data_IF_289290180124
#
_entry.id   IF_289290180124
#
_cell.length_a   1.000
_cell.length_b   1.000
_cell.length_c   1.000
_cell.angle_alpha   90.00
_cell.angle_beta   90.00
_cell.angle_gamma   90.00
#
_symmetry.space_group_name_H-M   'P 1'
#
loop_
_entity.id
_entity.type
_entity.pdbx_description
1 polymer ?
#
# COMPACT_ATOMS: atom_id res chain seq x y z
N UNK A 1 -18.50 -19.42 -1.18
CA UNK A 1 -17.24 -18.89 -0.42
C UNK A 1 -16.38 -17.22 -0.82
N UNK A 2 -15.86 -16.48 -0.12
CA UNK A 2 -15.52 -14.87 -0.52
C UNK A 2 -14.63 -15.69 -1.73
N UNK A 3 -14.57 -14.73 -3.00
CA UNK A 3 -13.92 -15.23 -4.33
C UNK A 3 -13.12 -13.91 -4.34
N UNK A 4 -11.89 -13.92 -4.86
CA UNK A 4 -11.60 -12.44 -5.63
C UNK A 4 -11.30 -12.53 -6.97
N UNK A 5 -12.02 -12.09 -7.58
CA UNK A 5 -12.39 -11.93 -9.48
C UNK A 5 -11.92 -10.20 -9.67
N UNK A 6 -10.67 -10.12 -8.92
CA UNK A 6 -10.44 -8.78 -9.94
C UNK A 6 -9.19 -9.27 -10.61
N UNK A 7 -9.16 -8.89 -11.93
CA UNK A 7 -7.76 -9.08 -12.47
C UNK A 7 -7.17 -7.44 -12.87
N UNK A 8 -6.16 -7.49 -13.69
CA UNK A 8 -5.75 -6.50 -14.51
C UNK A 8 -6.42 -6.71 -15.78
N UNK A 9 -6.65 -5.54 -16.36
CA UNK A 9 -7.63 -5.75 -17.23
C UNK A 9 -6.68 -6.18 -18.83
N UNK A 10 -7.45 -6.98 -19.89
CA UNK A 10 -6.52 -6.97 -21.25
C UNK A 10 -6.14 -5.86 -21.68
N UNK A 11 -5.00 -6.18 -22.50
CA UNK A 11 -4.01 -4.49 -23.13
C UNK A 11 -4.16 -5.27 -24.36
N UNK A 12 -3.37 -3.87 -24.99
CA UNK A 12 -2.72 -3.64 -26.45
C UNK A 12 -1.41 -3.77 -26.34
N UNK A 13 -0.34 -4.77 -26.81
CA UNK A 13 0.95 -4.03 -27.03
C UNK A 13 1.79 -4.44 -28.51
N UNK A 14 2.13 -3.39 -29.08
CA UNK A 14 2.95 -3.78 -30.42
C UNK A 14 3.61 -4.99 -30.29
N UNK A 15 3.64 -5.70 -31.60
CA UNK A 15 4.02 -7.03 -31.46
C UNK A 15 5.86 -7.05 -31.51
N UNK A 16 6.62 -5.48 -32.02
CA UNK A 16 7.64 -5.13 -31.86
C UNK A 16 8.41 -4.82 -30.62
N UNK A 17 7.73 -4.76 -29.43
CA UNK A 17 8.47 -4.46 -28.35
C UNK A 17 8.65 -6.18 -28.03
N UNK A 18 10.87 -6.21 -28.53
CA UNK A 18 11.40 -7.87 -28.17
C UNK A 18 11.67 -8.08 -26.93
N UNK A 19 10.53 -8.80 -26.29
CA UNK A 19 10.79 -9.20 -25.57
C UNK A 19 9.26 -10.42 -25.70
N UNK A 20 9.51 -11.66 -25.85
CA UNK A 20 8.81 -13.02 -26.12
C UNK A 20 8.15 -13.11 -24.78
N UNK A 21 7.65 -12.38 -23.55
CA UNK A 21 7.35 -12.31 -22.72
C UNK A 21 5.85 -11.50 -22.52
N UNK A 22 5.03 -12.30 -21.31
CA UNK A 22 4.19 -11.72 -20.98
C UNK A 22 4.31 -10.45 -20.92
N UNK A 23 3.27 -9.62 -20.54
CA UNK A 23 3.31 -8.34 -20.01
C UNK A 23 3.58 -8.20 -18.82
N UNK A 24 4.78 -7.93 -18.06
CA UNK A 24 4.88 -7.42 -16.54
C UNK A 24 3.92 -7.26 -15.63
N UNK A 25 2.97 -6.26 -16.30
CA UNK A 25 2.15 -5.47 -15.58
C UNK A 25 1.12 -6.67 -14.85
N UNK A 26 1.02 -8.19 -15.24
CA UNK A 26 0.24 -8.78 -14.90
C UNK A 26 0.82 -9.78 -14.14
N UNK A 27 1.97 -9.91 -13.96
CA UNK A 27 2.91 -10.49 -12.86
C UNK A 27 2.49 -9.30 -11.70
N UNK A 28 3.20 -8.37 -11.87
CA UNK A 28 3.07 -7.11 -10.86
C UNK A 28 1.56 -7.02 -9.98
N UNK A 29 0.58 -7.19 -10.76
CA UNK A 29 -0.57 -6.93 -10.27
C UNK A 29 -0.80 -8.32 -9.81
N UNK A 30 -0.61 -9.85 -9.87
CA UNK A 30 -0.29 -11.31 -9.73
C UNK A 30 0.25 -10.99 -7.88
N UNK A 31 1.34 -10.34 -7.73
CA UNK A 31 2.06 -10.16 -6.79
C UNK A 31 1.43 -9.18 -5.69
N UNK A 32 0.69 -8.20 -6.77
CA UNK A 32 0.24 -7.25 -5.77
C UNK A 32 -1.31 -7.68 -5.08
N UNK A 33 -1.78 -8.65 -5.33
CA UNK A 33 -3.33 -9.59 -5.04
C UNK A 33 -2.71 -10.12 -3.76
N UNK A 34 -1.22 -11.10 -3.92
CA UNK A 34 -1.04 -12.50 -3.25
C UNK A 34 -0.50 -11.53 -1.77
N UNK A 35 0.28 -10.54 -2.36
CA UNK A 35 0.35 -9.40 -0.40
C UNK A 35 -0.61 -8.91 -0.42
N UNK A 36 -1.77 -8.30 -0.57
CA UNK A 36 -2.75 -7.87 -0.06
C UNK A 36 -3.55 -8.83 0.83
N UNK A 37 -3.49 -10.27 -0.05
CA UNK A 37 -4.65 -11.56 0.64
C UNK A 37 -3.73 -12.11 1.82
N UNK A 38 -2.47 -12.05 1.87
CA UNK A 38 -1.13 -12.15 3.09
C UNK A 38 -1.17 -11.23 4.00
N UNK A 39 -1.44 -9.68 3.37
CA UNK A 39 -0.93 -9.27 4.42
C UNK A 39 -2.48 -9.11 5.10
N UNK A 40 -3.67 -9.53 5.02
CA UNK A 40 -5.03 -9.22 5.58
C UNK A 40 -5.36 -10.25 6.43
N UNK A 41 -4.95 -12.20 5.97
CA UNK A 41 -4.20 -12.92 7.11
C UNK A 41 -3.62 -12.91 7.82
N UNK A 42 -3.00 -11.70 8.04
CA UNK A 42 -1.61 -11.95 8.81
C UNK A 42 -2.24 -11.01 9.75
N UNK A 43 -2.79 -10.13 9.32
CA UNK A 43 -3.75 -9.21 10.37
C UNK A 43 -4.70 -9.90 11.23
N UNK A 44 -5.57 -10.44 10.57
CA UNK A 44 -6.38 -11.23 10.86
C UNK A 44 -6.11 -12.62 12.70
N UNK A 45 -4.84 -12.84 11.87
CA UNK A 45 -4.40 -13.88 12.88
C UNK A 45 -3.95 -13.16 14.26
N UNK A 46 -3.02 -11.85 13.72
CA UNK A 46 -2.54 -10.71 14.87
C UNK A 46 -3.75 -10.34 15.90
N UNK A 47 -4.66 -10.36 15.15
CA UNK A 47 -6.11 -9.83 15.86
C UNK A 47 -6.88 -11.41 16.69
N UNK A 48 -6.70 -12.25 16.12
CA UNK A 48 -6.96 -13.51 16.80
C UNK A 48 -5.77 -13.52 18.21
N UNK A 49 -4.88 -13.50 17.99
CA UNK A 49 -4.05 -13.85 18.66
C UNK A 49 -4.05 -13.02 20.16
N UNK A 50 -4.38 -11.70 20.16
CA UNK A 50 -4.44 -11.00 21.04
C UNK A 50 -5.26 -10.87 22.57
N UNK A 51 -5.91 -12.17 22.06
CA UNK A 51 -6.98 -12.55 23.14
C UNK A 51 -6.80 -14.20 23.77
N UNK A 52 -5.68 -14.76 23.03
CA UNK A 52 -4.97 -15.97 23.36
C UNK A 52 -3.85 -15.56 24.56
N UNK A 53 -3.70 -16.85 25.61
CA UNK A 53 -2.42 -16.70 26.11
C UNK A 53 -1.20 -16.75 25.51
N UNK A 54 -0.15 -16.30 26.27
CA UNK A 54 1.34 -15.72 25.76
C UNK A 54 1.62 -17.02 24.74
N UNK A 55 2.34 -16.48 23.88
CA UNK A 55 2.18 -17.68 22.64
C UNK A 55 3.90 -18.12 22.84
N UNK A 56 4.25 -19.20 22.39
CA UNK A 56 5.26 -19.81 22.86
C UNK A 56 6.27 -18.96 22.19
N UNK A 57 6.82 -18.38 21.26
CA UNK A 57 7.73 -17.50 20.73
C UNK A 57 8.27 -16.04 21.77
N UNK A 58 6.80 -16.32 22.70
CA UNK A 58 7.36 -14.93 23.70
C UNK A 58 8.12 -15.45 25.18
N UNK A 59 7.67 -16.65 24.74
CA UNK A 59 8.28 -17.59 26.24
C UNK A 59 10.12 -17.39 26.13
N UNK A 60 10.99 -17.25 27.62
CA UNK A 60 12.34 -17.74 27.40
C UNK A 60 12.85 -16.20 26.77
N UNK A 61 12.33 -15.44 26.78
CA UNK A 61 12.87 -14.01 26.34
C UNK A 61 13.29 -13.04 27.04
N UNK A 62 14.23 -12.64 27.35
CA UNK A 62 14.57 -12.12 28.39
C UNK A 62 14.46 -10.83 28.15
N UNK A 63 13.11 -9.73 28.57
CA UNK A 63 13.22 -8.24 28.18
C UNK A 63 13.35 -7.68 29.93
N UNK A 64 13.20 -6.49 30.00
CA UNK A 64 13.61 -5.51 31.20
C UNK A 64 12.17 -4.80 31.03
N UNK A 65 11.40 -5.13 32.16
CA UNK A 65 10.26 -4.00 32.45
C UNK A 65 10.74 -2.09 32.76
N UNK A 66 9.94 -1.77 32.13
CA UNK A 66 10.56 -0.36 31.85
C UNK A 66 9.52 0.42 33.15
N UNK A 67 8.38 -0.27 33.85
CA UNK A 67 7.41 0.53 34.62
C UNK A 67 6.40 1.10 33.88
N UNK A 68 6.31 0.81 32.38
CA UNK A 68 5.64 1.66 31.39
C UNK A 68 4.38 1.20 30.94
N UNK A 69 4.36 0.20 31.48
CA UNK A 69 2.82 -1.28 30.51
C UNK A 69 2.94 -1.05 29.10
N UNK A 70 4.21 -0.82 28.62
CA UNK A 70 4.34 -1.48 26.92
C UNK A 70 4.36 -2.87 27.37
N UNK A 71 3.25 -3.34 25.49
CA UNK A 71 3.56 -4.56 25.89
C UNK A 71 4.60 -4.91 24.36
N UNK A 72 4.76 -6.32 24.80
CA UNK A 72 6.02 -7.59 24.32
C UNK A 72 5.25 -8.45 23.93
N UNK A 73 4.82 -8.63 22.83
CA UNK A 73 3.64 -9.91 22.43
C UNK A 73 3.96 -10.50 20.97
N UNK A 74 4.05 -11.34 19.99
CA UNK A 74 4.07 -12.18 18.80
C UNK A 74 2.89 -11.17 18.29
N UNK A 75 1.56 -11.10 18.50
CA UNK A 75 0.69 -10.37 17.82
C UNK A 75 0.60 -9.06 17.78
N UNK A 76 1.56 -8.42 18.93
CA UNK A 76 1.97 -6.92 18.43
C UNK A 76 3.10 -6.77 17.03
N UNK A 77 4.23 -7.34 17.05
CA UNK A 77 4.75 -7.47 15.77
C UNK A 77 3.70 -8.09 14.56
N UNK A 78 3.19 -9.03 15.00
CA UNK A 78 2.80 -9.21 13.55
C UNK A 78 1.59 -8.21 13.25
N UNK A 79 1.12 -7.22 13.82
CA UNK A 79 0.33 -6.59 13.57
C UNK A 79 1.35 -5.34 12.68
N UNK A 80 2.59 -5.12 13.36
CA UNK A 80 3.00 -4.12 12.89
C UNK A 80 3.47 -4.45 11.32
N UNK A 81 4.16 -6.05 11.32
CA UNK A 81 4.35 -6.90 10.04
C UNK A 81 3.19 -6.25 9.21
N UNK A 82 1.95 -6.82 9.47
CA UNK A 82 0.67 -6.79 8.46
C UNK A 82 0.79 -4.55 7.86
N UNK A 83 1.21 -4.30 8.81
CA UNK A 83 1.09 -2.45 9.01
C UNK A 83 2.08 -2.16 7.51
N UNK A 84 3.15 -2.71 7.56
CA UNK A 84 4.21 -2.23 6.71
C UNK A 84 4.17 -3.50 5.61
N UNK A 85 3.45 -4.65 5.63
CA UNK A 85 3.62 -5.18 4.10
C UNK A 85 1.98 -4.34 3.72
N UNK A 86 1.41 -3.73 4.33
CA UNK A 86 0.09 -3.13 3.64
C UNK A 86 0.22 -1.58 3.32
N UNK A 87 1.84 -1.16 3.91
CA UNK A 87 2.44 0.45 3.06
C UNK A 87 3.24 0.34 1.74
N UNK A 88 4.00 -0.77 1.71
CA UNK A 88 4.86 -1.44 0.92
C UNK A 88 4.07 -1.83 -0.28
N UNK A 89 2.32 -2.10 -0.50
CA UNK A 89 1.17 -2.04 -1.79
C UNK A 89 1.59 -1.04 -2.37
N UNK A 90 1.16 -0.15 -1.97
CA UNK A 90 1.26 1.36 -2.44
C UNK A 90 2.35 1.92 -3.40
N UNK A 91 3.63 1.56 -2.90
CA UNK A 91 4.47 1.53 -3.56
C UNK A 91 4.81 1.16 -5.14
N UNK A 92 4.65 -0.22 -5.03
CA UNK A 92 4.57 -1.37 -5.68
C UNK A 92 3.33 -0.97 -7.08
N UNK A 93 2.33 -0.33 -6.22
CA UNK A 93 1.24 0.48 -7.31
C UNK A 93 1.91 1.31 -7.97
N UNK A 94 2.37 2.31 -7.33
CA UNK A 94 3.26 3.09 -8.24
C UNK A 94 4.34 2.87 -8.91
N UNK A 95 4.67 1.71 -8.98
CA UNK A 95 5.63 0.97 -10.31
C UNK A 95 4.98 0.47 -11.12
N UNK A 96 3.71 -0.21 -11.04
CA UNK A 96 2.70 -0.56 -12.22
C UNK A 96 2.17 0.51 -12.75
N UNK A 97 1.75 1.68 -12.13
CA UNK A 97 1.16 2.87 -12.76
C UNK A 97 2.41 3.38 -13.03
N UNK A 98 3.85 3.34 -13.15
CA UNK A 98 4.66 4.34 -14.01
C UNK A 98 4.80 3.30 -15.42
N UNK A 99 5.04 1.86 -15.18
CA UNK A 99 5.10 1.16 -16.61
C UNK A 99 4.00 1.03 -17.49
N UNK A 100 2.32 1.02 -16.62
CA UNK A 100 1.31 0.87 -17.36
C UNK A 100 1.41 2.15 -18.25
N UNK A 101 1.59 3.74 -17.61
CA UNK A 101 0.79 4.55 -17.76
C UNK A 101 2.40 5.01 -18.74
N UNK A 102 3.27 4.26 -18.83
CA UNK A 102 4.67 4.97 -19.41
C UNK A 102 5.41 6.23 -19.11
N UNK A 103 5.33 6.11 -17.79
CA UNK A 103 6.02 7.78 -17.01
C UNK A 103 7.16 7.91 -16.91
N UNK A 104 7.81 6.65 -17.51
CA UNK A 104 9.51 6.99 -17.69
C UNK A 104 10.17 7.65 -16.46
N UNK A 105 9.68 7.43 -15.24
CA UNK A 105 9.87 8.00 -13.80
C UNK A 105 11.65 6.93 -13.94
N UNK A 106 12.37 7.73 -12.96
CA UNK A 106 13.42 6.50 -12.66
C UNK A 106 12.66 5.49 -11.32
N UNK A 107 12.63 4.51 -11.83
CA UNK A 107 12.50 3.55 -10.71
C UNK A 107 13.17 3.30 -9.40
N UNK A 108 14.28 4.00 -8.98
CA UNK A 108 14.64 4.63 -7.35
C UNK A 108 14.24 5.31 -6.76
N UNK A 109 13.06 6.64 -7.65
CA UNK A 109 12.65 7.63 -7.30
C UNK A 109 11.19 7.39 -7.36
N UNK A 110 10.50 6.54 -8.16
CA UNK A 110 8.72 6.10 -8.26
C UNK A 110 8.31 5.74 -6.67
N UNK A 111 7.33 6.24 -6.20
CA UNK A 111 6.58 6.27 -4.82
C UNK A 111 5.60 6.57 -5.31
N UNK A 112 4.60 5.81 -4.28
CA UNK A 112 3.17 5.92 -4.32
C UNK A 112 3.11 7.72 -4.43
N UNK A 113 3.22 8.56 -3.81
CA UNK A 113 3.31 10.09 -3.95
C UNK A 113 4.16 10.62 -4.71
N UNK A 114 5.26 10.11 -5.70
CA UNK A 114 5.63 10.72 -6.72
C UNK A 114 5.67 10.62 -7.96
N UNK A 115 4.55 9.37 -8.12
CA UNK A 115 4.33 9.09 -9.38
C UNK A 115 3.55 10.42 -10.34
N UNK A 116 2.82 10.85 -9.59
CA UNK A 116 1.80 11.62 -10.29
C UNK A 116 2.13 13.08 -10.76
N UNK A 117 3.90 12.81 -10.58
CA UNK A 117 4.37 14.84 -10.81
C UNK A 117 5.23 14.37 -11.73
N UNK A 118 5.46 15.99 -12.42
CA UNK A 118 7.00 15.77 -13.21
C UNK A 118 7.97 15.77 -12.82
N UNK A 119 8.99 14.98 -12.50
CA UNK A 119 10.08 15.25 -11.71
C UNK A 119 11.15 16.29 -12.45
N UNK A 120 11.98 17.46 -11.82
CA UNK A 120 12.46 18.22 -12.20
C UNK A 120 12.54 19.70 -12.70
N UNK A 121 11.52 20.28 -12.27
CA UNK A 121 11.40 22.13 -12.06
C UNK A 121 10.83 22.12 -10.55
N UNK A 122 11.31 23.24 -10.16
CA UNK A 122 11.21 23.91 -8.28
C UNK A 122 9.52 23.71 -8.06
N UNK A 123 9.10 23.27 -9.07
CA UNK A 123 7.15 23.20 -8.58
C UNK A 123 6.35 21.96 -9.17
N UNK A 124 6.05 21.20 -8.34
CA UNK A 124 5.34 19.89 -8.65
C UNK A 124 4.66 19.92 -9.76
N UNK A 125 4.02 20.02 -10.96
CA UNK A 125 3.74 19.96 -11.68
C UNK A 125 2.49 18.43 -11.68
N UNK A 126 1.55 18.28 -11.84
CA UNK A 126 0.71 16.98 -12.03
C UNK A 126 1.12 16.45 -13.39
N UNK A 127 1.70 15.18 -13.84
CA UNK A 127 2.11 15.12 -15.44
C UNK A 127 0.73 15.57 -16.36
N UNK A 128 1.52 15.32 -17.33
CA UNK A 128 0.33 16.00 -18.54
C UNK A 128 -0.43 14.75 -18.69
N UNK A 129 -0.47 13.86 -18.49
CA UNK A 129 -0.85 12.22 -18.49
C UNK A 129 -2.10 12.34 -17.80
N UNK A 130 -1.65 12.61 -16.31
CA UNK A 130 -3.19 13.28 -15.86
C UNK A 130 -3.72 14.30 -15.49
N UNK A 131 -3.19 15.22 -15.74
CA UNK A 131 -3.69 16.25 -15.88
C UNK A 131 -5.27 16.66 -16.02
N UNK A 132 -5.44 15.84 -17.31
CA UNK A 132 -6.72 16.12 -18.11
C UNK A 132 -6.85 15.02 -18.61
N UNK A 133 -6.90 14.02 -17.39
CA UNK A 133 -7.69 12.45 -17.89
C UNK A 133 -8.74 12.48 -17.46
N UNK A 134 -9.48 11.92 -18.36
CA UNK A 134 -11.11 11.85 -18.38
C UNK A 134 -11.32 10.02 -17.05
N UNK A 135 -9.88 9.38 -17.24
CA UNK A 135 -10.07 8.59 -16.27
C UNK A 135 -10.28 8.59 -14.52
N UNK A 136 -12.02 8.62 -13.96
CA UNK A 136 -12.25 8.69 -12.96
C UNK A 136 -11.87 7.42 -11.75
N UNK A 137 -11.47 6.46 -12.27
CA UNK A 137 -11.09 5.63 -11.20
C UNK A 137 -9.19 6.47 -11.18
N UNK A 138 -8.83 6.60 -12.04
CA UNK A 138 -7.18 7.40 -11.97
C UNK A 138 -6.98 8.33 -11.39
N UNK A 139 -8.33 9.38 -11.54
CA UNK A 139 -8.59 10.36 -10.18
C UNK A 139 -8.58 9.89 -9.06
N UNK A 140 -9.39 8.66 -8.99
CA UNK A 140 -9.47 8.71 -7.13
C UNK A 140 -8.35 8.03 -6.54
N UNK A 141 -7.44 7.09 -7.33
CA UNK A 141 -6.23 6.98 -7.38
C UNK A 141 -4.93 7.77 -7.13
N UNK A 142 -5.11 8.98 -7.82
CA UNK A 142 -4.62 10.40 -7.42
C UNK A 142 -5.19 10.62 -6.06
N UNK A 143 -6.09 10.89 -5.43
CA UNK A 143 -6.70 11.82 -4.29
C UNK A 143 -6.63 10.70 -3.20
N UNK A 144 -6.66 9.40 -3.06
CA UNK A 144 -6.18 8.22 -2.21
C UNK A 144 -4.47 8.49 -2.17
N UNK A 145 -4.02 8.58 -2.85
CA UNK A 145 -2.33 9.21 -2.94
C UNK A 145 -2.21 10.52 -1.88
N UNK A 146 -3.13 11.75 -2.43
CA UNK A 146 -2.49 12.75 -1.85
C UNK A 146 -3.24 12.10 0.05
N UNK A 147 -4.58 12.11 0.17
CA UNK A 147 -5.20 11.47 1.82
C UNK A 147 -4.01 10.21 3.22
N UNK A 148 -2.77 10.10 1.37
CA UNK A 148 -1.67 9.36 2.44
C UNK A 148 -0.61 10.21 2.97
N UNK A 149 -0.38 11.12 2.07
CA UNK A 149 1.45 11.59 1.41
C UNK A 149 1.09 13.36 1.60
N UNK A 150 -0.28 14.02 1.99
CA UNK A 150 -0.33 15.40 1.31
C UNK A 150 0.92 16.07 2.56
N UNK A 151 1.28 17.09 2.04
CA UNK A 151 2.37 18.00 2.99
C UNK A 151 1.86 19.51 3.08
N UNK A 152 1.67 20.46 4.02
CA UNK A 152 1.18 21.15 5.07
C UNK A 152 1.56 22.55 3.72
N UNK A 153 2.52 22.36 3.20
CA UNK A 153 3.02 23.56 2.37
C UNK A 153 2.39 23.97 0.96
N UNK A 154 1.12 23.06 0.71
CA UNK A 154 0.32 23.04 -0.26
C UNK A 154 -1.06 23.33 0.12
N UNK A 155 -1.19 25.03 0.94
CA UNK A 155 -2.20 25.79 1.24
C UNK A 155 -3.46 25.21 1.77
N UNK A 156 -3.66 23.67 2.45
CA UNK A 156 -4.73 23.40 2.99
C UNK A 156 -3.94 21.51 4.08
N UNK A 157 -4.00 22.02 5.53
CA UNK A 157 -3.28 21.47 6.53
C UNK A 157 -3.36 19.74 6.08
N UNK A 158 -2.41 19.53 6.35
CA UNK A 158 -1.95 17.60 6.43
C UNK A 158 -2.89 17.29 7.08
N UNK A 159 -4.20 16.43 6.14
CA UNK A 159 -4.70 15.52 7.13
C UNK A 159 -4.00 14.82 8.18
N UNK A 160 -4.31 15.36 9.47
CA UNK A 160 -3.64 14.55 10.51
C UNK A 160 -3.06 13.25 10.59
N UNK A 161 -4.29 11.93 10.20
CA UNK A 161 -4.21 10.73 9.86
C UNK A 161 -3.24 10.55 8.59
N UNK A 162 -2.93 10.96 7.77
CA UNK A 162 -1.78 10.71 6.52
C UNK A 162 -0.17 11.05 7.56
N UNK A 163 -0.42 12.00 8.15
CA UNK A 163 1.23 11.86 9.15
C UNK A 163 1.30 11.25 10.13
N UNK A 164 -0.22 10.88 10.86
CA UNK A 164 0.22 9.80 11.85
C UNK A 164 0.93 8.11 11.39
N UNK A 165 0.20 7.95 10.16
CA UNK A 165 0.21 6.55 9.81
C UNK A 165 1.89 6.78 9.11
N UNK A 166 2.42 7.76 8.45
CA UNK A 166 3.79 7.82 8.14
C UNK A 166 4.80 8.01 9.01
N UNK A 167 4.36 8.61 10.62
CA UNK A 167 5.30 8.33 11.73
C UNK A 167 5.25 6.79 12.41
N UNK A 168 3.84 5.99 12.34
CA UNK A 168 3.82 5.09 12.58
C UNK A 168 4.83 4.29 11.80
N UNK A 169 4.44 4.23 10.34
CA UNK A 169 5.59 3.81 9.43
C UNK A 169 7.39 3.75 9.72
N UNK A 170 7.32 5.02 10.18
CA UNK A 170 8.84 5.42 10.09
C UNK A 170 9.52 4.99 11.34
N UNK A 171 8.65 4.71 12.58
CA UNK A 171 8.93 4.06 14.05
C UNK A 171 9.02 2.33 14.19
N UNK A 172 8.00 2.05 12.91
CA UNK A 172 8.09 0.56 13.08
C UNK A 172 9.56 0.12 12.29
N UNK A 173 9.64 0.66 11.27
CA UNK A 173 11.40 0.46 10.03
C UNK A 173 12.21 0.77 10.93
N UNK A 174 12.47 2.59 11.13
CA UNK A 174 13.63 2.68 11.32
C UNK A 174 13.81 3.58 12.70
N UNK A 175 13.25 3.30 13.67
CA UNK A 175 13.23 3.71 15.32
C UNK A 175 12.29 3.04 15.92
N UNK A 176 12.24 3.34 17.26
CA UNK A 176 11.30 2.85 18.45
C UNK A 176 9.33 3.23 18.39
N UNK A 177 9.05 2.05 18.16
CA UNK A 177 7.72 2.59 18.31
C UNK A 177 7.40 1.39 19.49
N UNK A 178 6.71 2.55 20.60
CA UNK A 178 6.30 1.73 21.90
C UNK A 178 4.81 1.51 22.05
N UNK A 179 4.61 0.16 21.89
CA UNK A 179 3.13 0.04 21.94
C UNK A 179 2.73 0.16 23.45
N UNK A 180 1.81 0.61 23.86
CA UNK A 180 1.27 0.68 25.41
C UNK A 180 -0.32 -0.07 25.05
N UNK A 181 -0.34 -0.88 26.46
CA UNK A 181 -1.64 -1.06 27.33
C UNK A 181 -2.80 -0.11 27.37
N UNK A 182 -3.68 0.57 25.93
CA UNK A 182 -4.75 1.13 26.18
C UNK A 182 -5.26 1.44 27.99
N UNK A 183 -5.72 0.92 28.31
CA UNK A 183 -6.49 0.67 30.09
C UNK A 183 -5.28 1.25 30.68
N UNK A 184 -4.46 1.47 30.54
CA UNK A 184 -3.12 1.95 31.65
C UNK A 184 -2.33 3.53 30.93
N UNK A 185 -2.43 3.57 29.92
CA UNK A 185 -1.46 4.30 29.16
C UNK A 185 -2.30 5.04 28.38
N UNK A 186 -2.76 6.38 28.50
CA UNK A 186 -3.36 7.10 27.39
C UNK A 186 -2.12 7.67 26.38
N UNK A 187 -1.45 7.05 25.43
CA UNK A 187 -0.81 7.00 24.66
C UNK A 187 -0.65 8.60 23.48
N UNK A 188 -2.29 8.75 23.08
CA UNK A 188 -1.78 9.95 22.28
C UNK A 188 -1.86 11.28 22.95
N UNK A 189 -1.98 11.00 24.30
CA UNK A 189 -1.65 12.12 25.17
C UNK A 189 -0.05 12.35 25.60
N UNK A 190 0.48 11.17 25.99
CA UNK A 190 1.96 11.18 26.00
C UNK A 190 2.56 11.51 24.61
N UNK A 191 2.18 11.15 23.99
CA UNK A 191 2.47 12.06 22.42
C UNK A 191 2.46 13.73 22.38
N UNK A 192 1.51 14.57 22.88
CA UNK A 192 0.97 15.81 22.62
C UNK A 192 2.02 16.33 23.83
N UNK A 193 2.64 15.68 25.03
CA UNK A 193 2.70 16.18 26.15
C UNK A 193 4.71 15.84 25.81
N UNK A 194 5.23 14.73 25.51
CA UNK A 194 6.77 14.87 25.19
C UNK A 194 7.12 15.01 24.09
N UNK A 195 6.74 15.29 22.67
CA UNK A 195 7.14 14.93 21.59
C UNK A 195 7.54 13.17 21.13
N UNK A 196 8.02 13.27 19.97
CA UNK A 196 8.29 11.99 19.58
C UNK A 196 9.49 11.47 18.65
N UNK A 197 10.47 12.07 19.10
CA UNK A 197 12.05 12.25 18.53
C UNK A 197 12.91 10.58 17.95
N UNK A 198 13.02 10.20 19.52
CA UNK A 198 13.64 8.82 19.23
C UNK A 198 12.75 7.71 19.19
N UNK A 199 11.27 8.25 19.81
CA UNK A 199 10.63 7.10 19.90
C UNK A 199 8.98 7.50 19.83
N UNK A 200 8.04 6.78 19.46
CA UNK A 200 6.48 7.08 19.08
C UNK A 200 5.41 6.06 20.17
N UNK A 201 4.82 6.58 20.93
CA UNK A 201 3.58 6.35 21.90
C UNK A 201 2.89 6.03 20.76
N UNK A 202 2.37 4.46 21.38
CA UNK A 202 0.73 3.80 20.49
C UNK A 202 0.35 3.89 21.57
N UNK A 203 -1.44 3.35 21.34
CA UNK A 203 -2.10 2.16 21.94
C UNK A 203 -1.85 1.12 21.12
N UNK A 204 -2.39 0.00 21.71
CA UNK A 204 -2.49 -1.27 20.61
C UNK A 204 -3.70 -1.14 19.49
N UNK A 205 -4.93 -0.65 20.60
CA UNK A 205 -6.06 -0.30 19.68
C UNK A 205 -5.77 -0.03 18.88
N UNK A 206 -5.24 1.58 19.09
CA UNK A 206 -5.06 2.68 17.83
C UNK A 206 -4.08 2.06 16.84
N UNK A 207 -2.83 1.21 16.98
CA UNK A 207 -2.12 0.58 16.13
C UNK A 207 -3.41 -0.08 15.48
N UNK A 208 -4.07 -1.23 16.13
CA UNK A 208 -4.91 -2.26 15.28
C UNK A 208 -5.44 -1.57 14.50
N UNK A 209 -6.71 -0.20 14.43
CA UNK A 209 -7.47 0.24 13.98
C UNK A 209 -6.71 1.10 12.81
N UNK A 210 -5.54 1.14 13.03
CA UNK A 210 -4.52 2.09 11.79
C UNK A 210 -4.05 1.14 10.64
N UNK A 211 -3.85 -0.35 11.31
CA UNK A 211 -3.66 -1.52 10.30
C UNK A 211 -4.78 -1.93 9.45
N UNK A 212 -6.07 -1.86 9.82
CA UNK A 212 -7.62 -1.76 9.57
C UNK A 212 -7.14 -0.84 8.16
N UNK A 213 -7.29 0.64 8.87
CA UNK A 213 -7.57 1.53 7.81
C UNK A 213 -6.73 1.31 6.57
N UNK A 214 -5.31 1.05 6.95
CA UNK A 214 -4.39 1.44 6.14
C UNK A 214 -5.22 0.24 4.78
N UNK A 215 -5.13 -1.11 5.40
CA UNK A 215 -5.91 -2.19 4.53
C UNK A 215 -6.79 -2.05 3.87
N UNK A 216 -8.08 -1.36 4.14
CA UNK A 216 -8.87 -0.79 2.96
C UNK A 216 -8.48 0.21 2.34
N UNK A 217 -7.49 0.87 2.81
CA UNK A 217 -7.16 1.78 1.77
C UNK A 217 -5.70 1.52 0.52
N UNK A 218 -5.47 0.02 0.86
CA UNK A 218 -5.06 -0.84 0.05
C UNK A 218 -5.76 -1.29 -1.17
N UNK A 219 -7.32 -1.87 -0.23
CA UNK A 219 -8.09 -2.60 -0.97
C UNK A 219 -8.60 -1.66 -2.68
N UNK A 220 -8.74 -0.42 -1.67
CA UNK A 220 -9.73 0.51 -2.51
C UNK A 220 -8.47 1.25 -3.73
N UNK A 221 -7.36 1.04 -3.25
CA UNK A 221 -6.23 0.99 -4.49
C UNK A 221 -6.26 0.63 -5.44
N UNK A 222 -6.15 -1.27 -5.01
CA UNK A 222 -5.93 -2.51 -6.01
C UNK A 222 -7.37 -1.77 -7.10
N UNK A 223 -8.69 -2.29 -6.28
CA UNK A 223 -9.87 -1.77 -7.22
C UNK A 223 -9.98 -0.58 -8.18
N UNK A 224 -9.37 0.33 -7.59
CA UNK A 224 -9.37 1.76 -8.91
C UNK A 224 -7.95 1.74 -9.67
N UNK A 225 -6.98 0.85 -9.54
CA UNK A 225 -5.94 0.33 -10.35
C UNK A 225 -6.33 -0.64 -11.70
N UNK A 226 -7.34 -1.52 -11.34
CA UNK A 226 -7.69 -2.29 -12.06
C UNK A 226 -8.83 -1.51 -12.77
N UNK A 227 -9.89 -0.76 -12.37
CA UNK A 227 -10.74 0.10 -13.20
C UNK A 227 -10.03 1.45 -14.07
N UNK A 228 -8.99 1.31 -13.39
CA UNK A 228 -8.39 2.79 -14.00
C UNK A 228 -7.37 2.32 -14.86
N UNK A 229 -6.76 0.86 -14.95
CA UNK A 229 -6.22 0.50 -16.60
C UNK A 229 -7.04 0.02 -17.25
N UNK A 230 -8.54 -0.59 -17.61
CA UNK A 230 -9.52 -0.86 -17.72
C UNK A 230 -10.61 0.44 -18.84
N UNK A 231 -10.46 1.64 -18.00
CA UNK A 231 -10.97 2.81 -18.98
C UNK A 231 -10.06 3.31 -19.98
N UNK A 232 -8.48 2.87 -19.23
CA UNK A 232 -7.16 3.61 -20.09
C UNK A 232 -7.44 2.45 -21.40
N UNK A 233 -7.56 1.18 -21.60
CA UNK A 233 -7.27 0.10 -22.35
C UNK A 233 -8.45 0.11 -23.50
N UNK A 234 -9.71 0.60 -22.62
CA UNK A 234 -10.74 0.50 -23.30
C UNK A 234 -10.96 1.87 -24.34
N UNK A 235 -10.12 2.72 -23.99
CA UNK A 235 -10.10 4.39 -24.85
C UNK A 235 -8.94 3.58 -25.66
N UNK A 236 -7.86 3.39 -25.50
CA UNK A 236 -6.71 2.85 -26.48
C UNK A 236 -7.16 2.07 -27.32
N UNK A 237 -7.94 1.35 -27.62
CA UNK A 237 -8.73 0.28 -28.13
C UNK A 237 -9.69 1.02 -29.46
N UNK A 238 -10.25 1.83 -28.58
CA UNK A 238 -11.09 2.96 -29.53
C UNK A 238 -10.25 3.25 -31.06
N UNK A 239 -8.91 3.39 -30.43
CA UNK A 239 -7.68 4.49 -31.22
C UNK A 239 -7.00 3.68 -32.24
N UNK A 240 -7.12 2.18 -31.97
CA UNK A 240 -6.36 1.54 -32.31
C UNK A 240 -7.06 1.30 -33.99
N UNK A 241 -5.81 1.81 -35.34
CA UNK A 241 -6.49 1.61 -36.52
C UNK A 241 -6.44 0.27 -36.85
N UNK A 242 -7.20 -0.13 -37.88
CA UNK A 242 -7.57 -1.50 -38.61
C UNK A 242 -6.00 -2.39 -38.74
N UNK A 243 -5.23 -2.53 -37.94
CA UNK A 243 -4.27 -3.53 -37.76
C UNK A 243 -4.73 -4.95 -37.60
N UNK A 244 -3.61 -5.47 -37.79
CA UNK A 244 -3.89 -7.33 -37.44
C UNK A 244 -3.48 -7.40 -35.69
N UNK A 245 -4.75 -7.47 -35.38
CA UNK A 245 -4.59 -7.94 -33.83
C UNK A 245 -4.76 -8.95 -33.46
N UNK A 246 -3.96 -9.89 -32.84
CA UNK A 246 -3.43 -11.34 -32.29
C UNK A 246 -4.27 -11.32 -30.94
N UNK A 247 -5.07 -12.10 -30.67
CA UNK A 247 -5.35 -12.35 -29.47
C UNK A 247 -5.10 -13.46 -28.72
N UNK A 248 -4.08 -12.99 -27.70
CA UNK A 248 -3.04 -14.10 -26.65
C UNK A 248 -3.83 -13.97 -25.14
N UNK A 249 -4.52 -15.78 -25.05
CA UNK A 249 -5.28 -15.58 -23.55
C UNK A 249 -4.37 -15.93 -22.33
N UNK A 250 -4.30 -15.50 -21.17
CA UNK A 250 -3.58 -15.86 -20.28
C UNK A 250 -4.56 -17.15 -19.36
N UNK A 251 -3.23 -17.72 -18.79
CA UNK A 251 -3.97 -19.36 -18.24
C UNK A 251 -4.09 -18.75 -16.53
N UNK A 252 -5.58 -18.95 -15.93
CA UNK A 252 -5.07 -18.93 -14.42
C UNK A 252 -4.17 -20.25 -14.24
N UNK A 253 -3.29 -19.36 -13.10
CA UNK A 253 -2.54 -20.24 -12.38
C UNK A 253 -3.32 -21.53 -11.35
N UNK A 254 -3.83 -22.22 -11.44
CA UNK A 254 -4.18 -23.11 -10.79
C UNK A 254 -3.49 -23.57 -9.33
N UNK A 255 -4.57 -23.58 -7.93
CA UNK A 255 -3.87 -24.21 -6.97
C UNK A 255 -2.67 -25.20 -6.84
N UNK A 256 -2.80 -26.15 -7.43
CA UNK A 256 -2.29 -27.58 -7.75
C UNK A 256 -0.94 -26.90 -8.05
N UNK A 257 -0.31 -26.02 -9.11
CA UNK A 257 0.83 -25.03 -9.08
C UNK A 257 1.22 -24.23 -8.16
N UNK A 258 0.61 -23.81 -7.22
CA UNK A 258 0.83 -22.96 -5.94
C UNK A 258 1.69 -24.13 -4.32
N UNK A 259 1.70 -24.89 -4.61
CA UNK A 259 1.91 -26.25 -3.54
C UNK A 259 3.75 -26.56 -3.44
#
# INVERSE_FOLDING_TARGET
>A
MANDVLTFPSIVTPVTDRKLMFPEVYGVYNQLKQEFVSTRYILFEAISESENKLHFSDERVKLYDMLDFRKYRLWIEKLKMAFLSAYAIFDKIAYLINEHWGLSINVEKVSFRTVWYELGGGKRQISKKFHNSENWPLRGLYWLSKDLFFRANDYFSIEPDARHLNHIRNHITHKYLRVYDDLYVDAKLSRENDGHQLSYPIGHEELKLQSIKLLKLVRSALIYLSLAAHAEESRAKQKIDKGLIAAMNLCEIKDTYRL
#
